data_IF_039615112263
#
_entry.id   IF_039615112263
#
_cell.length_a   1.000
_cell.length_b   1.000
_cell.length_c   1.000
_cell.angle_alpha   90.00
_cell.angle_beta   90.00
_cell.angle_gamma   90.00
#
_symmetry.space_group_name_H-M   'P 1'
#
loop_
_entity.id
_entity.type
_entity.pdbx_description
1 polymer ?
#
# COMPACT_ATOMS: atom_id res chain seq x y z
N UNK A 1 -32.41 14.06 -44.38
CA UNK A 1 -32.06 12.98 -43.66
C UNK A 1 -31.63 14.08 -42.23
N UNK A 2 -31.72 13.57 -40.91
CA UNK A 2 -31.80 14.02 -39.84
C UNK A 2 -30.11 13.69 -39.89
N UNK A 3 -29.35 14.04 -39.50
CA UNK A 3 -27.72 14.06 -39.08
C UNK A 3 -27.83 13.18 -37.50
N UNK A 4 -27.94 12.25 -37.53
CA UNK A 4 -28.11 10.98 -36.33
C UNK A 4 -26.37 11.28 -35.73
N UNK A 5 -25.38 11.83 -36.27
CA UNK A 5 -24.25 11.84 -35.75
C UNK A 5 -24.14 13.12 -34.49
N UNK A 6 -25.00 13.85 -34.24
CA UNK A 6 -25.14 15.11 -33.86
C UNK A 6 -25.47 15.12 -32.23
N UNK A 7 -26.14 13.61 -32.05
CA UNK A 7 -26.68 12.84 -30.65
C UNK A 7 -25.82 12.58 -29.99
N UNK A 8 -25.44 12.85 -28.50
CA UNK A 8 -25.10 12.93 -27.53
C UNK A 8 -25.19 11.84 -27.01
N UNK A 9 -25.14 10.53 -28.00
CA UNK A 9 -25.06 9.16 -28.02
C UNK A 9 -24.08 8.72 -28.68
N UNK A 10 -22.34 8.92 -27.61
CA UNK A 10 -21.59 7.95 -28.30
C UNK A 10 -21.55 6.73 -27.95
N UNK A 11 -21.82 5.78 -28.09
CA UNK A 11 -21.87 4.41 -28.12
C UNK A 11 -20.55 3.89 -27.43
N UNK A 12 -19.86 3.77 -26.45
CA UNK A 12 -18.45 3.61 -26.01
C UNK A 12 -18.91 4.55 -24.57
N UNK A 13 -19.32 5.23 -24.42
CA UNK A 13 -19.48 5.56 -22.88
C UNK A 13 -19.57 4.66 -22.06
N UNK A 14 -18.60 3.53 -22.20
CA UNK A 14 -18.45 2.17 -21.82
C UNK A 14 -18.35 2.33 -20.31
N UNK A 15 -19.40 3.16 -19.21
CA UNK A 15 -20.13 3.00 -18.04
C UNK A 15 -20.11 1.85 -17.38
N UNK A 16 -20.02 0.68 -17.70
CA UNK A 16 -20.10 -0.70 -18.03
C UNK A 16 -18.67 -0.87 -17.02
N UNK A 17 -17.61 -0.54 -17.61
CA UNK A 17 -16.27 -1.05 -17.27
C UNK A 17 -15.87 -0.27 -15.72
N UNK A 18 -16.30 0.72 -14.97
CA UNK A 18 -16.26 1.53 -14.41
C UNK A 18 -16.53 0.48 -12.74
N UNK A 19 -17.05 -0.80 -12.69
CA UNK A 19 -17.69 -1.00 -11.36
C UNK A 19 -17.94 -2.80 -11.50
N UNK A 20 -17.61 -3.75 -12.84
CA UNK A 20 -17.45 -4.75 -12.59
C UNK A 20 -16.31 -5.75 -12.61
N UNK A 21 -15.00 -5.31 -12.42
CA UNK A 21 -13.79 -5.87 -12.42
C UNK A 21 -13.29 -6.06 -11.14
N UNK A 22 -13.12 -7.18 -10.85
CA UNK A 22 -12.08 -7.77 -9.61
C UNK A 22 -10.89 -7.30 -9.37
N UNK A 23 -10.34 -6.61 -10.35
CA UNK A 23 -9.42 -5.65 -10.30
C UNK A 23 -9.56 -4.05 -9.08
N UNK A 24 -10.98 -3.85 -9.66
CA UNK A 24 -11.19 -2.50 -8.70
C UNK A 24 -11.35 -2.68 -7.35
N UNK A 25 -11.81 -3.57 -6.89
CA UNK A 25 -12.05 -4.51 -5.52
C UNK A 25 -10.35 -4.76 -5.02
N UNK A 26 -9.57 -5.34 -5.65
CA UNK A 26 -8.25 -5.47 -5.61
C UNK A 26 -7.02 -3.75 -5.25
N UNK A 27 -8.17 -2.89 -6.23
CA UNK A 27 -7.71 -1.87 -5.97
C UNK A 27 -7.53 -1.48 -4.92
N UNK A 28 -8.59 -1.26 -4.84
CA UNK A 28 -9.78 -0.47 -3.19
C UNK A 28 -8.72 -1.21 -2.27
N UNK A 29 -8.92 -2.11 -2.10
CA UNK A 29 -8.06 -2.87 -0.95
C UNK A 29 -6.62 -2.67 -0.61
N UNK A 30 -5.91 -2.51 -2.01
CA UNK A 30 -4.44 -2.58 -2.00
C UNK A 30 -4.42 -1.37 -1.58
N UNK A 31 -5.14 -0.28 -2.62
CA UNK A 31 -4.48 1.07 -1.88
C UNK A 31 -4.86 1.75 -0.45
N UNK A 32 -6.07 0.78 0.21
CA UNK A 32 -6.29 1.39 1.30
C UNK A 32 -5.23 0.65 2.49
N UNK A 33 -5.06 -0.41 2.10
CA UNK A 33 -4.16 -1.57 2.87
C UNK A 33 -2.98 -0.63 3.24
N UNK A 34 -2.42 -0.46 1.87
CA UNK A 34 -0.96 0.36 1.69
C UNK A 34 -0.66 1.64 2.60
N UNK A 35 -1.83 2.30 2.65
CA UNK A 35 -1.83 3.65 3.25
C UNK A 35 -1.89 3.06 4.34
N UNK A 36 -2.60 2.46 5.18
CA UNK A 36 -2.85 2.10 6.28
C UNK A 36 -1.50 1.18 6.77
N UNK A 37 -0.61 0.20 6.43
CA UNK A 37 0.40 0.21 6.59
C UNK A 37 1.75 0.83 6.47
N UNK A 38 1.00 2.12 5.89
CA UNK A 38 2.26 3.13 5.85
C UNK A 38 2.33 3.72 7.45
N UNK A 39 1.11 4.01 7.71
CA UNK A 39 0.51 4.64 8.93
C UNK A 39 1.30 4.17 10.45
N UNK A 40 0.65 2.72 10.11
CA UNK A 40 0.87 1.88 11.63
C UNK A 40 2.83 1.96 11.22
N UNK A 41 3.51 1.26 10.21
CA UNK A 41 5.07 1.18 10.00
C UNK A 41 5.31 2.08 10.70
N UNK A 42 4.80 3.54 10.07
CA UNK A 42 5.64 4.99 10.40
C UNK A 42 5.33 4.80 12.56
N UNK A 43 4.46 4.43 13.06
CA UNK A 43 3.98 4.57 14.76
C UNK A 43 4.82 3.43 14.67
N UNK A 44 5.00 2.42 14.06
CA UNK A 44 5.80 1.18 14.92
C UNK A 44 7.19 1.38 15.13
N UNK A 45 8.01 2.25 14.18
CA UNK A 45 9.11 2.55 14.21
C UNK A 45 9.43 3.62 14.76
N UNK A 46 8.69 4.51 15.25
CA UNK A 46 8.33 5.61 16.60
C UNK A 46 8.93 5.07 17.72
N UNK A 47 8.17 4.51 18.03
CA UNK A 47 7.73 3.50 19.54
C UNK A 47 8.82 2.69 19.61
N UNK A 48 9.01 1.67 18.51
CA UNK A 48 10.30 0.87 18.70
C UNK A 48 11.71 1.64 18.63
N UNK A 49 11.48 2.73 18.16
CA UNK A 49 13.28 3.32 18.03
C UNK A 49 13.30 3.77 19.59
N UNK A 50 12.09 4.67 20.03
CA UNK A 50 12.48 5.61 21.28
C UNK A 50 12.46 4.31 22.21
N UNK A 51 11.82 3.17 22.27
CA UNK A 51 12.22 2.10 23.24
C UNK A 51 13.72 1.30 22.71
N UNK A 52 14.08 1.50 21.71
CA UNK A 52 15.21 0.75 21.85
C UNK A 52 16.52 1.71 22.39
N UNK A 53 16.00 3.53 22.03
CA UNK A 53 17.34 3.65 22.82
C UNK A 53 16.78 4.14 24.02
N UNK A 54 15.83 3.83 25.03
CA UNK A 54 15.67 3.56 25.99
C UNK A 54 16.34 2.14 26.61
N UNK A 55 16.76 1.34 25.99
CA UNK A 55 17.23 -0.06 26.49
C UNK A 55 18.23 0.30 26.17
N UNK A 56 18.80 0.62 25.08
CA UNK A 56 20.25 1.10 24.64
C UNK A 56 21.12 2.00 26.00
N UNK A 57 20.07 3.03 26.91
CA UNK A 57 20.59 3.79 28.03
C UNK A 57 20.97 3.11 29.09
N UNK A 58 20.31 1.79 29.21
CA UNK A 58 20.14 0.62 30.64
C UNK A 58 21.05 -0.44 30.73
N UNK A 59 21.28 -0.59 31.68
CA UNK A 59 22.05 -2.21 32.02
C UNK A 59 21.18 -3.17 32.13
N UNK A 60 19.91 -3.63 31.34
CA UNK A 60 19.32 -4.48 31.01
C UNK A 60 19.36 -4.96 29.26
N UNK A 61 20.35 -5.91 29.53
CA UNK A 61 21.05 -6.74 28.14
C UNK A 61 19.63 -7.32 27.62
N UNK A 62 18.47 -8.16 28.43
CA UNK A 62 17.20 -8.48 28.08
C UNK A 62 16.47 -7.30 27.05
N UNK A 63 16.21 -6.15 27.47
CA UNK A 63 15.61 -5.01 26.82
C UNK A 63 16.59 -4.89 25.38
N UNK A 64 17.40 -5.08 25.32
CA UNK A 64 18.27 -4.65 24.33
C UNK A 64 18.30 -5.78 22.98
N UNK A 65 18.29 -6.95 23.44
CA UNK A 65 18.14 -8.46 22.67
C UNK A 65 16.42 -7.67 22.88
N UNK A 66 15.78 -7.88 23.00
CA UNK A 66 14.04 -7.42 22.45
C UNK A 66 13.93 -6.17 21.77
N UNK A 67 14.90 -5.11 22.08
CA UNK A 67 14.30 -4.06 21.31
C UNK A 67 14.81 -4.26 19.79
N UNK A 68 16.16 -4.90 19.34
CA UNK A 68 16.54 -5.25 18.32
C UNK A 68 15.99 -6.33 17.69
N UNK A 69 15.11 -6.96 18.07
CA UNK A 69 14.16 -8.19 17.47
C UNK A 69 13.01 -7.28 16.83
N UNK A 70 12.57 -6.49 18.35
CA UNK A 70 11.55 -5.36 17.32
C UNK A 70 11.76 -4.35 16.08
N UNK A 71 13.29 -3.92 15.70
CA UNK A 71 13.71 -3.21 14.62
C UNK A 71 14.21 -4.34 13.91
N UNK A 72 14.50 -5.68 13.88
CA UNK A 72 14.89 -6.29 12.68
C UNK A 72 13.03 -6.87 12.17
N UNK A 73 12.07 -6.84 13.14
CA UNK A 73 11.04 -7.29 12.77
C UNK A 73 9.93 -6.14 12.01
N UNK A 74 9.98 -4.36 12.50
CA UNK A 74 10.05 -3.73 12.13
C UNK A 74 10.96 -3.01 10.28
N UNK A 75 12.34 -3.29 10.71
CA UNK A 75 12.74 -3.83 8.77
C UNK A 75 11.94 -4.85 7.99
N UNK A 76 12.05 -5.73 8.67
CA UNK A 76 10.68 -6.68 7.81
C UNK A 76 9.53 -6.47 7.19
N UNK A 77 8.53 -5.98 8.30
CA UNK A 77 7.27 -5.18 7.74
C UNK A 77 7.54 -4.17 6.79
N UNK A 78 8.59 -3.13 7.49
CA UNK A 78 8.76 -2.12 5.82
C UNK A 78 9.39 -2.85 4.51
N UNK A 79 10.03 -4.04 4.55
CA UNK A 79 10.49 -4.65 3.10
C UNK A 79 9.34 -4.99 2.38
N UNK A 80 8.20 -5.82 3.31
CA UNK A 80 6.80 -6.42 3.06
C UNK A 80 6.23 -5.23 2.10
N UNK A 81 6.25 -4.26 2.61
CA UNK A 81 5.29 -2.79 1.86
C UNK A 81 6.08 -2.67 0.62
N UNK A 82 7.34 -2.35 0.62
CA UNK A 82 8.29 -2.01 -0.27
C UNK A 82 7.87 -3.21 -1.57
N UNK A 83 7.93 -4.28 -1.00
CA UNK A 83 7.70 -5.61 -2.55
C UNK A 83 6.35 -5.18 -2.69
N UNK A 84 5.58 -5.25 -2.08
CA UNK A 84 4.35 -5.13 -2.21
C UNK A 84 3.62 -3.81 -3.92
N UNK A 85 4.58 -2.75 -2.87
CA UNK A 85 4.24 -1.56 -4.28
C UNK A 85 5.45 -2.07 -5.11
N UNK A 86 6.29 -2.42 -5.49
CA UNK A 86 6.80 -3.43 -6.52
C UNK A 86 5.89 -3.89 -7.60
N UNK A 87 5.23 -4.84 -7.16
CA UNK A 87 4.39 -6.17 -7.34
C UNK A 87 3.21 -5.03 -7.97
N UNK A 88 2.53 -4.14 -7.31
CA UNK A 88 1.45 -3.47 -8.32
C UNK A 88 2.34 -2.58 -9.27
N UNK A 89 3.24 -2.14 -8.76
CA UNK A 89 4.13 -1.12 -10.17
C UNK A 89 3.82 -1.96 -11.48
N UNK A 90 4.18 -3.33 -11.08
CA UNK A 90 4.35 -4.24 -12.39
C UNK A 90 2.77 -4.32 -12.97
N UNK A 91 1.69 -4.58 -12.27
CA UNK A 91 0.98 -4.86 -12.46
C UNK A 91 -0.23 -3.52 -13.22
N UNK A 92 0.44 -2.30 -12.80
CA UNK A 92 -0.51 -1.31 -13.45
C UNK A 92 0.34 -1.48 -14.64
N UNK A 93 2.04 -1.31 -14.98
CA UNK A 93 2.42 -1.27 -16.37
C UNK A 93 1.87 -2.30 -17.29
N UNK A 94 1.46 -3.80 -16.98
CA UNK A 94 0.68 -4.91 -17.82
C UNK A 94 -0.72 -4.15 -17.86
N UNK A 95 -1.12 -4.16 -16.63
CA UNK A 95 -2.72 -3.83 -17.16
C UNK A 95 -2.76 -2.37 -17.81
N UNK A 96 -1.99 -1.45 -17.67
CA UNK A 96 -2.74 -0.03 -18.22
C UNK A 96 -3.34 0.47 -17.09
N UNK A 97 -4.09 0.08 -16.24
CA UNK A 97 -4.59 0.74 -15.21
C UNK A 97 -3.84 1.16 -14.27
N UNK A 98 -4.26 2.29 -13.44
CA UNK A 98 -3.46 3.34 -12.40
C UNK A 98 -4.30 2.75 -11.25
N UNK A 99 -3.84 1.87 -9.99
CA UNK A 99 -3.99 1.36 -9.03
C UNK A 99 -3.58 2.20 -7.81
N UNK A 100 -2.27 2.66 -8.00
CA UNK A 100 -1.95 3.63 -6.51
C UNK A 100 -2.71 5.14 -7.55
#
# INVERSE_FOLDING_TARGET
MVDISKLPLTPGADIGTKYTNFGTLVTLILKNGLTLAGVILLVLILVGGVMYIAAAGGDDPKKLASASSTITSALIGFLVIFCSYFIIQIIEVITGLKIL
#
